data_IF_648954975607
#
_entry.id   IF_648954975607
#
_cell.length_a   1.000
_cell.length_b   1.000
_cell.length_c   1.000
_cell.angle_alpha   90.00
_cell.angle_beta   90.00
_cell.angle_gamma   90.00
#
_symmetry.space_group_name_H-M   'P 1'
#
loop_
_entity.id
_entity.type
_entity.pdbx_description
1 polymer ?
#
# COMPACT_ATOMS: atom_id res chain seq x y z
N UNK A 1 3.30 10.91 4.75
CA UNK A 1 1.95 9.71 4.41
C UNK A 1 1.35 9.60 5.81
N UNK A 2 0.42 9.96 5.57
CA UNK A 2 -0.26 9.10 7.22
C UNK A 2 -0.92 7.08 7.17
N UNK A 3 0.27 7.16 7.75
CA UNK A 3 1.12 5.41 8.08
C UNK A 3 -0.17 4.57 8.66
N UNK A 4 -1.36 5.75 9.00
CA UNK A 4 -2.29 4.88 10.17
C UNK A 4 -3.33 4.71 8.44
N UNK A 5 -3.34 5.47 7.53
CA UNK A 5 -4.39 5.09 6.27
C UNK A 5 -3.79 3.81 5.38
N UNK A 6 -2.74 3.70 5.03
CA UNK A 6 -2.11 2.17 4.49
C UNK A 6 -2.19 0.99 5.81
N UNK A 7 -2.04 1.30 7.10
CA UNK A 7 -2.18 0.35 7.97
C UNK A 7 -3.78 -0.84 7.88
N UNK A 8 -4.56 0.60 7.64
CA UNK A 8 -6.25 0.29 7.84
C UNK A 8 -6.28 -0.39 6.74
N UNK A 9 -5.99 -0.18 5.12
CA UNK A 9 -6.10 -0.96 4.20
C UNK A 9 -5.73 -2.58 4.31
N UNK A 10 -4.09 -2.60 4.82
CA UNK A 10 -3.72 -4.06 4.92
C UNK A 10 -4.56 -4.69 6.33
N UNK A 11 -5.18 -3.99 7.00
CA UNK A 11 -6.02 -5.10 8.04
C UNK A 11 -7.47 -5.17 7.41
N UNK A 12 -7.75 -4.76 6.75
CA UNK A 12 -9.13 -4.82 5.93
C UNK A 12 -8.83 -6.24 5.37
N UNK A 13 -7.81 -5.88 4.06
CA UNK A 13 -7.52 -7.14 3.61
C UNK A 13 -6.56 -8.39 3.76
N UNK A 14 -6.47 -8.23 5.00
CA UNK A 14 -5.85 -9.20 5.98
C UNK A 14 -6.93 -9.64 6.37
N UNK A 15 -7.98 -9.02 7.04
CA UNK A 15 -9.41 -10.13 7.48
C UNK A 15 -9.94 -11.05 6.79
N UNK A 16 -9.97 -9.96 5.43
CA UNK A 16 -10.58 -10.80 3.84
C UNK A 16 -10.73 -12.03 3.79
N UNK A 17 -8.93 -11.92 3.64
CA UNK A 17 -7.85 -13.21 3.19
C UNK A 17 -8.28 -14.16 4.06
N UNK A 18 -7.97 -14.05 5.51
CA UNK A 18 -8.33 -14.91 6.56
C UNK A 18 -9.66 -15.58 6.56
N UNK A 19 -10.54 -14.77 6.37
CA UNK A 19 -12.17 -15.32 6.03
C UNK A 19 -12.41 -16.43 4.78
N UNK A 20 -11.71 -15.76 3.70
CA UNK A 20 -11.52 -16.92 2.56
C UNK A 20 -10.92 -17.95 2.49
N UNK A 21 -10.03 -18.02 3.44
CA UNK A 21 -9.46 -18.89 3.52
C UNK A 21 -10.21 -20.19 4.74
N UNK A 22 -10.55 -19.13 5.90
CA UNK A 22 -11.15 -20.37 7.34
C UNK A 22 -12.93 -19.74 7.29
N UNK A 23 -13.10 -18.84 6.21
CA UNK A 23 -14.85 -19.20 6.73
C UNK A 23 -15.05 -17.98 7.74
N UNK A 24 -16.00 -17.00 7.20
CA UNK A 24 -16.56 -15.92 8.20
C UNK A 24 -16.10 -15.99 9.46
N UNK A 25 -16.66 -17.33 10.07
CA UNK A 25 -16.64 -17.55 11.93
C UNK A 25 -14.95 -17.34 12.23
N UNK A 26 -13.77 -17.19 11.17
CA UNK A 26 -12.59 -17.05 11.82
C UNK A 26 -12.56 -15.25 11.93
N UNK A 27 -13.59 -14.44 11.35
CA UNK A 27 -13.22 -13.13 11.20
C UNK A 27 -13.15 -11.87 12.65
N UNK A 28 -13.72 -12.73 13.44
CA UNK A 28 -13.13 -12.21 14.94
C UNK A 28 -11.96 -12.64 15.51
N UNK A 29 -10.99 -14.06 15.26
CA UNK A 29 -9.88 -14.50 15.33
C UNK A 29 -9.08 -13.30 14.66
N UNK A 30 -9.50 -13.35 13.21
CA UNK A 30 -8.71 -12.13 12.81
C UNK A 30 -8.44 -10.80 13.39
N UNK A 31 -9.71 -10.24 13.55
CA UNK A 31 -9.63 -9.14 13.87
C UNK A 31 -8.61 -9.01 15.63
N UNK A 32 -8.90 -9.99 16.49
CA UNK A 32 -8.19 -10.23 17.73
C UNK A 32 -6.77 -10.20 17.59
N UNK A 33 -6.24 -10.79 16.38
CA UNK A 33 -5.14 -11.27 16.12
C UNK A 33 -3.97 -9.87 15.39
N UNK A 34 -4.86 -8.53 14.79
CA UNK A 34 -4.85 -7.38 14.39
C UNK A 34 -4.61 -6.45 15.59
N UNK A 35 -5.43 -6.58 16.69
CA UNK A 35 -5.51 -6.30 18.32
C UNK A 35 -4.45 -6.21 18.99
N UNK A 36 -3.85 -8.19 19.23
CA UNK A 36 -2.87 -8.25 19.73
C UNK A 36 -1.82 -8.44 19.01
N UNK A 37 -1.60 -8.06 17.90
CA UNK A 37 -0.37 -7.94 16.70
C UNK A 37 0.48 -9.10 16.91
N UNK A 38 0.06 -9.96 16.09
CA UNK A 38 0.52 -11.29 16.41
C UNK A 38 1.34 -11.66 15.63
N UNK A 39 2.52 -12.90 15.44
CA UNK A 39 3.28 -13.01 14.57
C UNK A 39 3.16 -13.04 12.95
N UNK A 40 1.99 -13.66 13.05
CA UNK A 40 1.01 -13.58 11.53
C UNK A 40 0.97 -12.42 11.08
N UNK A 41 0.23 -11.37 11.71
CA UNK A 41 -0.26 -10.01 11.44
C UNK A 41 1.38 -9.38 11.25
N UNK A 42 2.70 -9.33 11.90
CA UNK A 42 3.54 -9.02 11.60
C UNK A 42 3.97 -9.24 10.73
N UNK A 43 4.31 -10.23 9.98
CA UNK A 43 4.98 -11.31 9.04
C UNK A 43 4.17 -10.69 7.93
N UNK A 44 2.57 -10.55 8.14
CA UNK A 44 2.26 -9.78 6.96
C UNK A 44 2.01 -8.88 6.31
N UNK A 45 2.29 -8.28 7.57
CA UNK A 45 2.98 -6.42 7.40
C UNK A 45 3.67 -6.02 6.68
N UNK A 46 4.95 -6.84 7.37
CA UNK A 46 6.50 -6.52 7.26
C UNK A 46 6.38 -6.89 5.35
N UNK A 47 5.54 -8.31 4.55
CA UNK A 47 5.86 -8.33 3.56
C UNK A 47 4.79 -7.84 3.03
N UNK A 48 4.21 -6.93 3.18
CA UNK A 48 3.11 -6.05 2.35
C UNK A 48 3.90 -4.81 2.44
N UNK A 49 4.82 -4.24 3.28
CA UNK A 49 5.57 -3.25 2.70
C UNK A 49 6.53 -3.23 1.88
N UNK A 50 7.65 -4.66 2.43
CA UNK A 50 8.69 -4.89 1.24
C UNK A 50 8.06 -5.06 0.06
N UNK A 51 6.36 -5.54 -0.80
CA UNK A 51 6.07 -5.75 -1.78
C UNK A 51 5.93 -4.34 -2.08
N UNK A 52 5.68 -3.55 -1.62
CA UNK A 52 5.20 -2.32 -2.78
C UNK A 52 6.49 -1.53 -2.26
N UNK A 53 7.58 -1.47 -1.71
CA UNK A 53 8.75 -0.80 -1.56
C UNK A 53 9.47 -1.94 -2.81
N UNK A 54 9.44 -3.19 -3.43
CA UNK A 54 9.83 -3.23 -4.81
C UNK A 54 9.58 -3.27 -6.05
N UNK A 55 8.24 -2.66 -6.16
CA UNK A 55 7.36 -2.16 -7.17
C UNK A 55 7.63 -0.56 -7.18
N UNK A 56 8.66 -0.44 -8.02
CA UNK A 56 8.93 0.98 -8.73
C UNK A 56 8.70 1.56 -10.10
N UNK A 57 7.62 2.47 -10.28
CA UNK A 57 6.83 2.97 -10.95
C UNK A 57 7.54 4.05 -11.83
N UNK A 58 7.20 3.62 -12.86
CA UNK A 58 8.39 4.93 -14.11
C UNK A 58 6.79 5.45 -14.44
N UNK A 59 7.50 6.95 -14.53
CA UNK A 59 6.44 8.21 -15.08
C UNK A 59 6.66 8.21 -16.04
N UNK A 60 5.47 8.46 -17.21
CA UNK A 60 5.85 8.34 -18.65
C UNK A 60 6.41 9.77 -19.02
N UNK A 61 6.65 10.21 -20.34
CA UNK A 61 7.59 11.75 -20.90
C UNK A 61 6.55 12.31 -21.44
N UNK A 62 6.64 13.53 -21.12
CA UNK A 62 5.22 14.91 -21.36
C UNK A 62 5.44 14.97 -22.86
N UNK A 63 6.76 14.85 -23.73
CA UNK A 63 7.16 15.51 -24.68
C UNK A 63 6.27 16.49 -25.21
N UNK A 64 5.19 16.79 -25.49
CA UNK A 64 4.55 17.43 -26.20
C UNK A 64 3.67 18.51 -25.17
N UNK A 65 3.98 18.67 -23.79
CA UNK A 65 4.03 19.60 -23.31
C UNK A 65 4.92 20.84 -22.57
N UNK A 66 4.96 21.78 -22.27
CA UNK A 66 5.59 23.22 -22.06
C UNK A 66 6.50 22.53 -20.62
N UNK A 67 7.83 22.58 -20.45
CA UNK A 67 8.88 22.18 -19.52
C UNK A 67 8.06 22.37 -17.98
N UNK A 68 7.35 23.88 -17.90
CA UNK A 68 6.93 24.21 -16.67
C UNK A 68 5.70 23.19 -16.52
N UNK A 69 4.90 22.80 -17.15
CA UNK A 69 3.60 21.98 -17.12
C UNK A 69 3.78 20.71 -17.11
N UNK A 70 5.03 19.77 -17.65
CA UNK A 70 5.34 18.68 -17.40
C UNK A 70 6.10 18.48 -15.87
N UNK A 71 7.16 19.73 -15.20
CA UNK A 71 7.34 19.08 -13.68
C UNK A 71 6.54 19.15 -13.05
N UNK A 72 5.33 20.25 -12.93
CA UNK A 72 4.16 20.14 -12.35
C UNK A 72 3.28 18.69 -12.63
N UNK A 73 3.31 18.23 -13.82
CA UNK A 73 2.21 16.94 -13.31
C UNK A 73 3.26 16.21 -13.04
N UNK A 74 4.65 16.03 -13.30
CA UNK A 74 5.72 14.71 -12.73
C UNK A 74 5.22 14.61 -11.26
N UNK A 75 5.55 15.58 -10.61
CA UNK A 75 5.30 16.22 -9.40
C UNK A 75 4.44 15.54 -8.80
N UNK A 76 2.99 16.01 -9.43
CA UNK A 76 1.11 15.87 -9.27
C UNK A 76 1.38 13.89 -8.97
N UNK A 77 1.86 13.75 -10.08
CA UNK A 77 1.75 12.21 -9.84
C UNK A 77 2.68 11.38 -9.32
N UNK A 78 4.01 11.51 -9.16
CA UNK A 78 4.92 11.53 -8.04
C UNK A 78 4.17 11.21 -6.81
N UNK A 79 4.10 12.67 -6.16
CA UNK A 79 3.32 12.47 -5.22
C UNK A 79 2.22 11.20 -4.56
N UNK A 80 0.76 11.42 -5.91
CA UNK A 80 0.22 10.35 -5.76
C UNK A 80 0.13 9.09 -5.55
N UNK A 81 1.32 9.03 -6.55
CA UNK A 81 1.75 7.35 -6.29
C UNK A 81 2.65 6.99 -4.83
N UNK A 82 3.52 8.00 -4.53
CA UNK A 82 3.99 7.83 -3.36
C UNK A 82 3.20 7.87 -2.06
N UNK A 83 1.61 8.61 -2.70
CA UNK A 83 1.21 8.56 -1.42
C UNK A 83 -0.07 7.19 -0.91
N UNK A 84 0.94 6.22 -2.20
CA UNK A 84 -0.27 4.91 -2.26
C UNK A 84 0.77 3.91 -1.67
N UNK A 85 1.96 4.28 -1.50
CA UNK A 85 3.14 3.56 -0.61
C UNK A 85 4.13 2.96 -1.72
N UNK A 86 4.54 3.34 -2.75
CA UNK A 86 4.52 2.58 -4.55
C UNK A 86 6.29 3.65 -4.44
N UNK A 87 7.39 3.09 -5.15
CA UNK A 87 8.79 3.99 -5.43
C UNK A 87 7.98 4.40 -6.98
N UNK A 88 8.61 5.67 -7.00
CA UNK A 88 8.99 6.19 -8.58
C UNK A 88 9.91 6.40 -8.61
N UNK A 89 10.63 5.68 -9.97
CA UNK A 89 11.94 6.27 -10.07
C UNK A 89 12.63 7.45 -10.69
N UNK A 90 13.39 7.87 -10.42
CA UNK A 90 14.01 9.52 -10.23
C UNK A 90 13.47 9.88 -11.80
#
# INVERSE_FOLDING_TARGET
MDTNKMRAVFEEAFVEEEVRLLGEGFRSSALYMIEKNTVNVRSAWWAWQASREAVVVELPKFDDYPASMERDMRESLRSSIEAQGLKVAP
#
